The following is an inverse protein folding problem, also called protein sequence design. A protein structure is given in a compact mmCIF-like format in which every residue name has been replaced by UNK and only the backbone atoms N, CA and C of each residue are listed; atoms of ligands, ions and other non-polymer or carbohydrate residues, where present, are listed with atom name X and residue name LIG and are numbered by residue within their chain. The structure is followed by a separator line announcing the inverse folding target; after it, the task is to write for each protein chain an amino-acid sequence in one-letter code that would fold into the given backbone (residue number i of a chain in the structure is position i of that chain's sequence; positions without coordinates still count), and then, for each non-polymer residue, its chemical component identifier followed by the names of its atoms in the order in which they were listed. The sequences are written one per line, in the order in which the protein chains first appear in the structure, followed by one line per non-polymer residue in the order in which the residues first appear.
data_IF_877772901715
#
_entry.id   IF_877772901715
#
_cell.length_a   1.000
_cell.length_b   1.000
_cell.length_c   1.000
_cell.angle_alpha   90.00
_cell.angle_beta   90.00
_cell.angle_gamma   90.00
#
_symmetry.space_group_name_H-M   'P 1'
#
loop_
_entity.id
_entity.type
_entity.pdbx_description
1 polymer ?
#
# COMPACT_ATOMS: atom_id res chain seq x y z
N UNK A 1 22.58 42.95 -5.27
CA UNK A 1 21.44 42.16 -5.77
C UNK A 1 20.74 41.25 -4.73
N UNK A 2 19.85 41.58 -3.98
CA UNK A 2 19.52 41.35 -2.73
C UNK A 2 18.53 40.68 -3.42
N UNK A 3 18.68 38.54 -3.08
CA UNK A 3 17.13 37.84 -3.28
C UNK A 3 16.79 37.87 -2.31
N UNK A 4 15.63 37.71 -1.60
CA UNK A 4 14.78 37.65 -0.52
C UNK A 4 14.73 36.13 -0.30
N UNK A 5 15.14 35.83 0.81
CA UNK A 5 14.66 34.33 1.64
C UNK A 5 13.01 34.26 1.91
N UNK A 6 12.34 33.72 1.49
CA UNK A 6 10.48 33.59 1.93
C UNK A 6 10.68 32.58 3.31
N UNK A 7 10.84 33.24 4.08
CA UNK A 7 10.26 32.68 5.48
C UNK A 7 9.29 32.99 5.56
N UNK A 8 8.34 31.62 5.36
CA UNK A 8 6.77 31.31 5.60
C UNK A 8 6.44 31.14 6.61
N UNK A 9 6.44 32.56 7.84
CA UNK A 9 6.07 32.32 9.02
C UNK A 9 4.80 31.73 9.63
N UNK A 10 4.88 30.28 9.53
CA UNK A 10 3.82 29.12 10.05
C UNK A 10 3.45 30.31 11.45
N UNK A 11 2.34 30.71 11.25
CA UNK A 11 1.67 31.41 12.75
C UNK A 11 1.14 30.50 13.51
N UNK A 12 1.72 30.73 15.12
CA UNK A 12 2.01 29.83 16.44
C UNK A 12 0.15 29.29 16.07
N UNK A 13 -0.43 27.68 15.59
CA UNK A 13 -1.35 27.77 16.20
C UNK A 13 -1.77 27.45 17.10
N UNK A 14 -2.38 28.47 18.43
CA UNK A 14 -2.73 28.56 19.81
C UNK A 14 -3.73 27.37 19.59
N UNK A 15 -3.57 26.18 19.68
CA UNK A 15 -4.21 25.01 20.22
C UNK A 15 -4.83 25.18 21.32
N UNK A 16 -5.63 25.92 22.08
CA UNK A 16 -6.23 25.71 23.27
C UNK A 16 -6.61 24.00 23.60
N UNK A 17 -6.40 23.85 24.57
CA UNK A 17 -6.92 22.16 25.04
C UNK A 17 -8.16 22.63 25.70
N UNK A 18 -8.89 22.74 25.22
CA UNK A 18 -10.51 22.47 25.51
C UNK A 18 -10.60 21.03 26.03
N UNK A 19 -9.91 20.79 27.19
CA UNK A 19 -10.15 19.25 28.15
C UNK A 19 -12.08 19.51 28.56
N UNK A 20 -12.56 19.10 27.54
CA UNK A 20 -13.71 18.03 27.56
C UNK A 20 -13.79 17.06 28.32
N UNK A 21 -13.53 16.78 29.47
CA UNK A 21 -13.18 15.38 30.04
C UNK A 21 -14.15 14.30 29.82
N UNK A 22 -13.78 13.82 28.44
CA UNK A 22 -14.13 12.04 28.18
C UNK A 22 -13.26 11.47 29.05
N UNK A 23 -13.92 11.40 30.35
CA UNK A 23 -13.75 10.14 31.49
C UNK A 23 -13.22 9.06 30.50
N UNK A 24 -12.51 8.57 30.32
CA UNK A 24 -11.69 7.25 29.65
C UNK A 24 -11.87 6.25 31.15
N UNK A 25 -13.34 5.85 31.47
CA UNK A 25 -13.53 4.55 32.11
C UNK A 25 -13.85 3.69 30.90
N UNK A 26 -13.49 2.46 31.32
CA UNK A 26 -13.70 1.42 30.23
C UNK A 26 -15.61 1.35 30.02
N UNK A 27 -15.93 1.90 29.51
CA UNK A 27 -17.30 1.50 28.93
C UNK A 27 -17.84 0.02 28.09
N UNK A 28 -16.76 -0.49 28.54
CA UNK A 28 -17.22 -1.83 28.24
C UNK A 28 -18.29 -2.45 28.38
N UNK A 29 -18.95 -1.90 29.34
CA UNK A 29 -20.45 -2.87 29.99
C UNK A 29 -21.72 -2.40 29.72
N UNK A 30 -21.74 -1.14 28.98
CA UNK A 30 -22.33 -0.16 27.73
C UNK A 30 -22.45 -0.80 26.14
N UNK A 31 -21.55 -1.20 25.70
CA UNK A 31 -21.77 -2.02 24.63
C UNK A 31 -22.09 -3.20 23.60
N UNK A 32 -22.91 -3.73 22.90
CA UNK A 32 -22.93 -5.08 22.87
C UNK A 32 -21.79 -5.83 22.25
N UNK A 33 -21.34 -6.86 22.50
CA UNK A 33 -20.44 -7.59 22.08
C UNK A 33 -19.78 -7.55 20.39
N UNK A 34 -21.10 -7.32 19.37
CA UNK A 34 -20.41 -7.28 18.20
C UNK A 34 -19.74 -5.52 18.02
N UNK A 35 -20.20 -4.82 18.84
CA UNK A 35 -19.72 -3.40 18.79
C UNK A 35 -18.25 -3.72 19.34
N UNK A 36 -17.90 -3.98 20.34
CA UNK A 36 -16.82 -4.83 20.87
C UNK A 36 -15.80 -5.12 20.04
N UNK A 37 -16.02 -6.69 19.13
CA UNK A 37 -15.27 -7.34 18.18
C UNK A 37 -15.14 -5.86 16.91
N UNK A 38 -16.41 -5.38 16.35
CA UNK A 38 -15.93 -4.09 15.01
C UNK A 38 -14.79 -3.18 15.55
N UNK A 39 -15.25 -2.77 16.81
CA UNK A 39 -14.04 -1.73 17.43
C UNK A 39 -12.57 -2.25 17.54
N UNK A 40 -12.22 -3.71 17.42
CA UNK A 40 -11.05 -4.29 17.79
C UNK A 40 -10.71 -4.27 16.54
N UNK A 41 -11.71 -5.03 15.84
CA UNK A 41 -11.03 -5.07 14.35
C UNK A 41 -10.54 -3.69 13.66
N UNK A 42 -11.59 -2.67 14.06
CA UNK A 42 -11.31 -1.41 13.36
C UNK A 42 -9.71 -0.70 13.80
N UNK A 43 -10.13 -0.88 14.94
CA UNK A 43 -7.96 -0.75 15.55
C UNK A 43 -7.02 -1.11 15.20
N UNK A 44 -7.43 -2.84 15.31
CA UNK A 44 -6.11 -3.81 14.32
C UNK A 44 -5.87 -3.66 12.80
N UNK A 45 -7.04 -2.97 12.00
CA UNK A 45 -6.83 -2.69 10.74
C UNK A 45 -6.55 -1.62 10.17
N UNK A 46 -6.41 -0.22 11.43
CA UNK A 46 -5.87 1.03 11.02
C UNK A 46 -4.34 0.80 11.61
N UNK A 47 -4.09 0.35 12.58
CA UNK A 47 -2.67 -0.56 12.71
C UNK A 47 -1.75 -0.62 12.27
N UNK A 48 -2.61 -1.83 10.86
CA UNK A 48 -1.84 -2.60 10.04
C UNK A 48 -1.85 -1.68 8.60
N UNK A 49 -2.64 -0.76 8.52
CA UNK A 49 -2.41 -0.01 7.56
C UNK A 49 -1.75 0.75 7.11
N UNK A 50 -1.08 1.91 8.99
CA UNK A 50 0.04 2.47 8.22
C UNK A 50 1.31 1.69 8.77
N UNK A 51 1.05 0.58 9.60
CA UNK A 51 2.95 0.05 9.43
C UNK A 51 2.38 -0.82 7.47
N UNK A 52 1.92 -1.22 7.10
CA UNK A 52 2.11 -1.02 5.19
C UNK A 52 2.32 -0.36 4.89
N UNK A 53 1.39 1.06 4.97
CA UNK A 53 1.69 2.00 4.63
C UNK A 53 3.47 2.90 4.59
N UNK A 54 3.91 2.74 5.83
CA UNK A 54 5.35 3.13 6.14
C UNK A 54 6.24 1.88 5.68
N UNK A 55 6.32 0.51 5.75
CA UNK A 55 6.82 -0.16 5.20
C UNK A 55 7.37 0.25 3.31
N UNK A 56 5.97 -0.34 2.58
CA UNK A 56 6.10 0.11 1.10
C UNK A 56 6.70 1.31 1.07
N UNK A 57 6.58 2.14 1.74
CA UNK A 57 7.47 3.74 1.34
C UNK A 57 8.99 3.13 1.80
N UNK A 58 9.32 2.52 2.77
CA UNK A 58 10.64 2.36 2.98
C UNK A 58 11.40 1.67 1.53
N UNK A 59 10.63 0.43 1.61
CA UNK A 59 10.57 -0.64 0.05
C UNK A 59 10.86 -0.10 -0.84
N UNK A 60 10.34 0.98 -1.16
CA UNK A 60 10.52 2.04 -2.25
C UNK A 60 11.79 2.46 -2.46
N UNK A 61 12.43 3.67 -1.68
CA UNK A 61 13.77 4.10 -1.16
C UNK A 61 14.91 2.67 -1.08
N UNK A 62 14.53 1.49 -1.03
CA UNK A 62 15.58 0.60 -1.19
C UNK A 62 15.74 0.23 -2.24
N UNK A 63 14.82 -0.37 -2.84
CA UNK A 63 14.65 -0.65 -4.25
C UNK A 63 15.64 0.46 -4.89
N UNK A 64 15.59 1.67 -4.96
CA UNK A 64 16.17 2.89 -5.92
C UNK A 64 16.88 3.00 -4.95
N UNK A 65 17.77 2.68 -4.16
CA UNK A 65 19.15 2.45 -3.56
C UNK A 65 19.89 1.62 -3.83
N UNK A 66 19.12 0.37 -4.12
CA UNK A 66 20.13 -0.77 -4.77
C UNK A 66 20.00 -1.04 -5.75
N UNK A 67 19.11 -0.40 -7.14
CA UNK A 67 19.43 -0.16 -8.06
C UNK A 67 20.85 1.08 -8.61
N UNK A 68 20.62 1.72 -7.74
CA UNK A 68 21.83 2.68 -7.77
C UNK A 68 23.30 2.39 -7.16
N UNK A 69 23.59 1.31 -6.12
CA UNK A 69 24.70 0.85 -6.29
C UNK A 69 24.89 -0.27 -7.14
N UNK A 70 24.05 -1.23 -7.54
CA UNK A 70 24.08 -1.78 -8.53
C UNK A 70 24.83 -1.52 -10.10
N UNK A 71 24.37 -0.07 -10.27
CA UNK A 71 24.51 0.95 -11.52
C UNK A 71 25.80 1.18 -11.60
N UNK A 72 26.29 1.82 -10.25
CA UNK A 72 27.65 2.31 -9.32
C UNK A 72 28.78 1.37 -10.01
N UNK A 73 28.78 0.10 -8.92
CA UNK A 73 29.08 -1.20 -9.09
C UNK A 73 29.77 -1.43 -10.71
N UNK A 74 28.85 -1.68 -11.80
CA UNK A 74 29.08 -1.79 -12.79
C UNK A 74 28.92 -0.62 -14.03
N UNK A 75 29.33 0.66 -13.49
CA UNK A 75 29.92 1.48 -13.55
C UNK A 75 29.31 2.23 -15.10
N UNK A 76 27.92 1.86 -14.72
CA UNK A 76 26.89 2.02 -16.32
C UNK A 76 26.86 3.56 -16.97
N UNK A 77 27.26 3.68 -18.01
CA UNK A 77 26.43 5.42 -18.55
C UNK A 77 25.38 6.08 -18.37
N UNK A 78 25.59 7.10 -18.15
CA UNK A 78 24.24 8.30 -17.46
C UNK A 78 23.43 7.84 -18.23
N UNK A 79 22.86 7.51 -19.44
CA UNK A 79 21.79 7.23 -20.38
C UNK A 79 21.42 5.86 -20.41
N UNK A 80 22.03 5.09 -20.17
CA UNK A 80 21.50 3.67 -19.77
C UNK A 80 21.27 3.38 -18.33
N UNK A 81 21.36 4.27 -16.84
CA UNK A 81 21.02 4.21 -15.70
C UNK A 81 19.57 5.56 -15.79
N UNK A 82 19.66 6.09 -16.65
CA UNK A 82 18.19 6.95 -16.46
C UNK A 82 17.34 6.16 -17.30
N UNK A 83 17.58 5.31 -18.31
CA UNK A 83 16.42 4.49 -18.88
C UNK A 83 16.02 3.20 -17.98
N UNK A 84 17.29 2.60 -17.05
CA UNK A 84 17.10 1.81 -15.59
C UNK A 84 16.06 2.67 -14.71
N UNK A 85 16.39 4.09 -14.40
CA UNK A 85 15.05 4.62 -13.24
C UNK A 85 14.23 4.69 -13.94
N UNK A 86 13.70 4.98 -15.26
CA UNK A 86 12.28 5.37 -15.66
C UNK A 86 11.56 4.01 -15.73
N UNK A 87 12.58 2.64 -15.85
CA UNK A 87 11.50 1.34 -15.84
C UNK A 87 11.47 0.95 -14.39
N UNK A 88 12.53 1.31 -13.77
CA UNK A 88 11.40 0.99 -12.28
C UNK A 88 10.41 1.90 -11.72
N UNK A 89 10.51 3.14 -12.23
CA UNK A 89 9.32 4.06 -11.88
C UNK A 89 8.04 3.59 -12.84
N UNK A 90 8.40 2.92 -13.83
CA UNK A 90 6.86 2.48 -14.19
C UNK A 90 6.60 1.12 -13.63
N UNK A 91 7.35 0.67 -13.25
CA UNK A 91 7.07 -0.82 -12.57
C UNK A 91 7.01 -0.90 -10.92
N UNK A 92 6.80 0.16 -10.53
CA UNK A 92 6.42 0.99 -9.50
C UNK A 92 4.85 1.30 -9.30
N UNK A 93 5.01 1.81 -10.21
CA UNK A 93 3.31 2.46 -11.17
C UNK A 93 2.41 1.13 -11.02
N UNK A 94 3.05 0.17 -11.62
CA UNK A 94 2.19 -1.34 -12.53
C UNK A 94 1.99 -1.79 -10.98
N UNK A 95 2.85 -2.26 -9.97
CA UNK A 95 3.12 -2.84 -8.40
C UNK A 95 1.40 -2.22 -7.69
N UNK A 96 1.30 -0.72 -7.68
CA UNK A 96 0.89 0.08 -7.11
C UNK A 96 -1.06 0.33 -7.94
N UNK A 97 -0.83 -0.52 -8.95
CA UNK A 97 -2.25 -0.54 -9.72
C UNK A 97 -2.77 -2.32 -9.33
N UNK A 98 -1.64 -3.20 -9.33
CA UNK A 98 -2.17 -4.33 -9.13
C UNK A 98 -2.07 -4.22 -7.49
N UNK A 99 -2.06 -3.90 -6.75
CA UNK A 99 -1.84 -4.11 -5.39
C UNK A 99 -3.50 -3.31 -4.97
N UNK A 100 -4.39 -2.51 -5.84
CA UNK A 100 -5.43 -1.79 -5.42
C UNK A 100 -6.67 -3.01 -6.10
N UNK A 101 -5.89 -3.56 -7.01
CA UNK A 101 -6.79 -4.66 -7.59
C UNK A 101 -7.48 -5.87 -7.17
N UNK A 102 -8.71 -6.34 -6.54
CA UNK A 102 -9.19 -7.13 -5.95
C UNK A 102 -9.57 -8.47 -6.67
N UNK A 103 -8.80 -9.40 -6.96
CA UNK A 103 -8.76 -10.33 -8.14
C UNK A 103 -10.11 -11.30 -7.45
N UNK A 104 -11.52 -11.26 -8.45
CA UNK A 104 -12.32 -12.04 -7.91
C UNK A 104 -12.20 -13.22 -9.27
N UNK A 105 -13.26 -14.14 -8.95
CA UNK A 105 -13.69 -15.91 -9.42
C UNK A 105 -13.81 -15.11 -10.76
N UNK A 106 -14.35 -14.13 -11.41
CA UNK A 106 -14.80 -13.47 -12.83
C UNK A 106 -13.01 -13.13 -13.61
N UNK A 107 -12.33 -13.17 -13.16
CA UNK A 107 -10.98 -13.58 -13.70
C UNK A 107 -10.95 -14.04 -13.95
N UNK A 108 -11.57 -15.63 -14.34
CA UNK A 108 -10.89 -16.91 -14.10
C UNK A 108 -11.50 -17.30 -14.91
N UNK A 109 -11.15 -18.03 -16.05
CA UNK A 109 -11.86 -18.94 -17.32
C UNK A 109 -11.53 -20.15 -17.17
N UNK A 110 -12.77 -20.93 -16.32
CA UNK A 110 -12.47 -22.25 -16.08
C UNK A 110 -12.49 -23.10 -17.24
N UNK A 111 -11.43 -23.79 -17.96
CA UNK A 111 -11.11 -24.80 -18.48
C UNK A 111 -11.51 -25.99 -18.36
N UNK A 112 -10.80 -27.23 -17.19
CA UNK A 112 -11.24 -28.46 -16.77
C UNK A 112 -11.20 -28.45 -15.50
N UNK A 113 -11.67 -29.04 -15.64
CA UNK A 113 -12.11 -30.23 -13.69
C UNK A 113 -11.14 -31.21 -13.51
N UNK A 114 -10.15 -30.52 -12.55
CA UNK A 114 -9.09 -31.63 -12.53
C UNK A 114 -9.78 -32.80 -11.10
N UNK A 115 -10.34 -32.77 -10.34
CA UNK A 115 -10.77 -33.78 -9.15
C UNK A 115 -11.90 -33.55 -8.38
N UNK A 116 -12.87 -34.33 -7.85
CA UNK A 116 -13.61 -33.94 -6.72
C UNK A 116 -13.55 -34.54 -5.23
N UNK A 117 -13.50 -33.49 -4.23
CA UNK A 117 -13.15 -34.60 -3.00
C UNK A 117 -14.23 -33.88 -2.07
N UNK A 118 -13.93 -34.52 -0.77
CA UNK A 118 -15.39 -33.81 -0.24
C UNK A 118 -15.27 -32.75 0.52
N UNK A 119 -14.56 -31.72 0.07
CA UNK A 119 -14.37 -30.86 0.81
C UNK A 119 -14.60 -29.51 -0.50
N UNK A 120 -14.55 -30.05 -1.88
CA UNK A 120 -14.66 -29.32 -2.76
C UNK A 120 -14.48 -30.12 -4.56
N UNK A 121 -14.11 -28.76 -5.61
CA UNK A 121 -13.54 -29.29 -6.56
C UNK A 121 -12.21 -28.39 -6.75
N UNK A 122 -11.59 -29.02 -7.80
CA UNK A 122 -10.41 -28.29 -8.00
C UNK A 122 -10.14 -28.59 -9.29
N UNK A 123 -10.47 -26.87 -9.78
CA UNK A 123 -10.43 -26.67 -11.49
C UNK A 123 -9.01 -26.18 -11.90
N UNK A 124 -8.70 -26.65 -13.03
CA UNK A 124 -7.68 -25.80 -13.65
C UNK A 124 -8.28 -24.49 -14.81
N UNK A 125 -8.23 -23.37 -14.24
CA UNK A 125 -8.66 -21.93 -14.83
C UNK A 125 -7.21 -21.12 -15.57
N UNK A 126 -7.59 -20.62 -16.68
CA UNK A 126 -6.24 -19.78 -17.27
C UNK A 126 -6.72 -18.38 -16.58
N UNK A 127 -5.68 -17.75 -15.84
CA UNK A 127 -5.71 -16.47 -15.42
C UNK A 127 -5.83 -15.40 -16.56
N UNK A 128 -7.13 -15.11 -17.12
CA UNK A 128 -7.78 -13.78 -17.97
C UNK A 128 -7.31 -12.72 -17.03
N UNK A 129 -6.16 -12.29 -16.90
CA UNK A 129 -6.65 -10.81 -16.54
C UNK A 129 -6.86 -9.28 -17.33
N UNK A 130 -8.09 -9.04 -17.40
CA UNK A 130 -8.27 -7.52 -18.37
C UNK A 130 -7.04 -6.53 -18.56
N UNK A 131 -6.42 -6.26 -17.85
CA UNK A 131 -5.35 -5.22 -17.41
C UNK A 131 -4.19 -5.28 -18.18
N UNK A 132 -4.36 -6.34 -19.17
CA UNK A 132 -3.70 -6.37 -20.84
C UNK A 132 -4.00 -6.01 -21.86
N UNK A 133 -5.15 -5.70 -21.67
CA UNK A 133 -5.90 -4.78 -23.04
C UNK A 133 -5.77 -3.09 -22.99
N UNK A 134 -5.31 -2.61 -21.57
CA UNK A 134 -5.38 -1.17 -21.25
C UNK A 134 -4.37 -0.54 -21.23
N UNK A 135 -3.13 -1.04 -22.23
CA UNK A 135 -1.59 -0.45 -22.51
C UNK A 135 -1.59 -0.53 -23.58
#
# INVERSE_FOLDING_TARGET
MDGADGTVRLGALNLKPDRTGIDSGPDVSTSSPVTRQKAAAAKQFIENHYKNHLQGLQDRLERRRALQRRAQEASIPNEEQEQMLRNLERKETEYMRLQRRKVGIDDFEQLTMIGKGAFGEVKWNNFQCSFLKVL
#
